data_IF_950597493928
#
_entry.id   IF_950597493928
#
_cell.length_a   1.000
_cell.length_b   1.000
_cell.length_c   1.000
_cell.angle_alpha   90.00
_cell.angle_beta   90.00
_cell.angle_gamma   90.00
#
_symmetry.space_group_name_H-M   'P 1'
#
loop_
_entity.id
_entity.type
_entity.pdbx_description
1 polymer ?
#
# COMPACT_ATOMS: atom_id res chain seq x y z
N UNK A 1 -9.20 2.78 15.90
CA UNK A 1 -8.42 2.71 16.19
C UNK A 1 -7.30 2.04 14.69
N UNK A 2 -6.25 2.89 14.63
CA UNK A 2 -5.64 2.42 13.66
C UNK A 2 -5.06 0.26 13.45
N UNK A 3 -4.89 -0.08 12.41
CA UNK A 3 -4.64 -1.24 11.88
C UNK A 3 -3.65 -1.53 10.90
N UNK A 4 -2.69 -1.63 10.87
CA UNK A 4 -1.94 -2.29 9.50
C UNK A 4 -1.39 -3.35 9.18
N UNK A 5 -2.15 -4.08 7.82
CA UNK A 5 -1.90 -5.53 8.14
C UNK A 5 -1.87 -5.81 6.39
N UNK A 6 -0.79 -6.92 6.03
CA UNK A 6 -0.32 -7.71 5.09
C UNK A 6 -1.90 -8.04 4.20
N UNK A 7 -1.97 -7.89 3.10
CA UNK A 7 -3.07 -8.76 1.70
C UNK A 7 -2.15 -9.66 1.14
N UNK A 8 -2.43 -10.82 1.34
CA UNK A 8 -1.87 -12.07 0.54
C UNK A 8 -2.42 -12.09 -0.67
N UNK A 9 -3.75 -12.37 -1.11
CA UNK A 9 -4.57 -12.58 -2.14
C UNK A 9 -5.70 -11.76 -2.57
N UNK A 10 -5.55 -11.55 -3.29
CA UNK A 10 -7.17 -10.92 -4.10
C UNK A 10 -6.42 -9.31 -3.71
N UNK A 11 -5.28 -8.85 -4.13
CA UNK A 11 -4.85 -7.39 -4.12
C UNK A 11 -5.80 -6.61 -4.84
N UNK A 12 -6.31 -7.37 -6.56
CA UNK A 12 -7.12 -6.26 -6.69
C UNK A 12 -8.30 -6.04 -6.37
N UNK A 13 -8.47 -6.42 -5.18
CA UNK A 13 -9.83 -5.70 -4.47
C UNK A 13 -9.84 -4.68 -4.32
N UNK A 14 -8.21 -4.22 -4.21
CA UNK A 14 -8.61 -2.66 -3.94
C UNK A 14 -7.60 -1.74 -5.05
N UNK A 15 -8.09 -2.32 -6.35
CA UNK A 15 -7.61 -1.88 -7.66
C UNK A 15 -7.88 -0.11 -7.42
N UNK A 16 -8.87 0.63 -7.11
CA UNK A 16 -9.22 1.69 -7.28
C UNK A 16 -8.27 2.81 -6.00
N UNK A 17 -7.89 2.15 -5.05
CA UNK A 17 -6.82 2.51 -4.13
C UNK A 17 -5.15 2.86 -5.29
N UNK A 18 -4.80 1.56 -5.80
CA UNK A 18 -3.75 1.34 -6.38
C UNK A 18 -3.80 2.06 -7.82
N UNK A 19 -4.52 2.50 -8.52
CA UNK A 19 -4.62 3.45 -9.59
C UNK A 19 -4.45 4.73 -9.28
N UNK A 20 -5.07 5.41 -7.62
CA UNK A 20 -4.04 6.69 -7.47
C UNK A 20 -2.87 6.55 -7.16
N UNK A 21 -1.85 5.72 -6.68
CA UNK A 21 -0.61 5.62 -7.25
C UNK A 21 -0.20 5.55 -8.69
N UNK A 22 -0.64 4.79 -9.32
CA UNK A 22 -0.64 4.57 -10.34
C UNK A 22 -0.94 4.13 -11.43
N UNK A 23 -1.32 5.05 -12.25
CA UNK A 23 -2.68 5.38 -13.49
C UNK A 23 -3.05 4.11 -14.45
N UNK A 24 -2.12 3.42 -14.17
CA UNK A 24 -2.29 2.04 -15.26
C UNK A 24 -2.20 1.36 -14.72
N UNK A 25 -2.59 0.22 -14.75
CA UNK A 25 -3.51 -1.26 -14.41
C UNK A 25 -1.76 -1.97 -14.46
N UNK A 26 -1.53 -1.80 -16.12
CA UNK A 26 -0.42 -2.37 -16.41
C UNK A 26 0.64 -2.66 -15.79
N UNK A 27 1.26 -1.14 -15.07
CA UNK A 27 2.60 -0.91 -14.54
C UNK A 27 2.55 -1.11 -13.11
N UNK A 28 0.70 -1.55 -12.52
CA UNK A 28 0.55 -2.07 -11.49
C UNK A 28 0.77 -4.08 -11.34
N UNK A 29 0.14 -4.19 -12.21
CA UNK A 29 1.06 -6.12 -12.64
C UNK A 29 2.27 -5.84 -12.53
N UNK A 30 2.93 -4.96 -13.01
CA UNK A 30 4.14 -5.32 -12.87
C UNK A 30 5.48 -5.77 -11.52
N UNK A 31 4.51 -5.27 -10.53
CA UNK A 31 4.93 -5.10 -9.04
C UNK A 31 3.77 -5.89 -8.13
N UNK A 32 2.94 -6.15 -8.15
CA UNK A 32 2.06 -6.13 -7.53
C UNK A 32 1.92 -7.49 -6.68
N UNK A 33 2.14 -8.91 -7.88
CA UNK A 33 2.16 -10.04 -7.47
C UNK A 33 2.95 -9.99 -6.41
N UNK A 34 4.38 -9.97 -7.04
CA UNK A 34 5.58 -10.12 -5.95
C UNK A 34 5.64 -9.54 -5.29
N UNK A 35 5.24 -8.36 -5.17
CA UNK A 35 5.32 -7.29 -3.46
C UNK A 35 4.56 -7.81 -2.92
N UNK A 36 4.80 -7.37 -1.56
CA UNK A 36 4.07 -7.47 -0.18
C UNK A 36 3.08 -5.79 -0.77
N UNK A 37 1.59 -6.32 0.05
CA UNK A 37 0.94 -5.51 0.00
C UNK A 37 0.12 -5.25 1.92
N UNK A 38 0.63 -3.70 2.06
CA UNK A 38 -0.09 -3.55 3.40
C UNK A 38 -1.44 -2.71 3.21
N UNK A 39 -2.24 -2.81 3.86
CA UNK A 39 -3.49 -1.98 4.13
C UNK A 39 -3.67 -1.25 5.54
N UNK A 40 -3.98 0.25 5.15
CA UNK A 40 -3.82 0.54 6.88
C UNK A 40 -5.92 1.11 6.94
N UNK A 41 -6.10 0.20 8.19
CA UNK A 41 -7.92 1.12 7.92
C UNK A 41 -8.06 1.76 9.45
N UNK A 42 -8.91 2.55 9.58
CA UNK A 42 -9.49 3.39 11.25
C UNK A 42 -10.15 2.93 10.97
N UNK A 43 -11.05 2.39 12.41
CA UNK A 43 -12.02 2.23 12.49
C UNK A 43 -12.97 1.43 11.69
N UNK A 44 -12.01 0.35 11.36
CA UNK A 44 -12.48 -0.64 10.03
C UNK A 44 -12.42 -0.09 9.18
N UNK A 45 -12.67 1.32 8.66
CA UNK A 45 -12.38 2.13 6.84
C UNK A 45 -11.41 2.06 6.49
N UNK A 46 -10.84 1.20 5.39
CA UNK A 46 -9.91 1.32 4.58
C UNK A 46 -9.71 2.52 4.29
N UNK A 47 -8.00 3.02 4.52
CA UNK A 47 -7.91 4.59 4.91
C UNK A 47 -6.98 4.23 3.14
N UNK A 48 -5.67 3.54 3.30
CA UNK A 48 -4.60 3.72 2.53
C UNK A 48 -4.23 2.68 2.38
N UNK A 49 -3.38 2.43 1.46
CA UNK A 49 -2.65 0.82 1.08
C UNK A 49 -0.80 1.46 0.71
N UNK A 50 -0.06 0.18 0.74
CA UNK A 50 1.22 0.20 0.19
C UNK A 50 1.59 -0.69 -0.23
N UNK A 51 2.35 -0.95 -1.57
CA UNK A 51 3.04 -2.12 -2.18
C UNK A 51 4.58 -2.05 -2.08
N UNK A 52 5.08 -2.83 -1.05
CA UNK A 52 6.64 -3.01 -0.97
C UNK A 52 7.02 -3.89 -1.88
N UNK A 53 8.56 -3.88 -2.87
CA UNK A 53 9.35 -5.01 -3.61
C UNK A 53 10.21 -5.40 -3.00
N UNK A 54 11.18 -6.96 -2.66
CA UNK A 54 12.50 -6.67 -2.33
C UNK A 54 12.77 -6.63 -3.69
N UNK A 55 13.69 -5.89 -3.75
CA UNK A 55 14.84 -5.25 -4.68
C UNK A 55 16.18 -6.46 -5.00
N UNK A 56 17.00 -6.31 -4.06
CA UNK A 56 18.47 -7.36 -3.53
C UNK A 56 18.14 -7.88 -1.82
N UNK A 57 19.15 -8.42 -1.57
CA UNK A 57 18.90 -8.48 -0.32
C UNK A 57 19.13 -7.58 0.48
N UNK A 58 17.93 -7.65 1.96
CA UNK A 58 17.96 -6.37 2.54
C UNK A 58 17.35 -5.22 1.71
N UNK A 59 17.20 -4.89 0.53
CA UNK A 59 17.11 -3.70 0.18
C UNK A 59 15.45 -3.55 -0.51
N UNK A 60 14.46 -3.23 0.08
CA UNK A 60 13.09 -2.83 -0.32
C UNK A 60 12.97 -1.90 -0.70
N UNK A 61 12.06 -1.61 -1.88
CA UNK A 61 11.48 -0.27 -2.21
C UNK A 61 9.70 0.02 -2.30
N UNK A 62 9.69 0.88 -2.12
CA UNK A 62 7.92 1.38 -1.81
C UNK A 62 7.98 1.74 -3.38
N UNK A 63 7.05 0.79 -3.82
CA UNK A 63 6.27 1.04 -5.47
C UNK A 63 5.04 1.71 -5.41
N UNK A 64 4.15 1.46 -4.58
CA UNK A 64 2.70 2.32 -4.39
C UNK A 64 2.93 2.64 -3.08
N UNK A 65 2.06 4.08 -3.07
CA UNK A 65 1.82 4.63 -1.63
C UNK A 65 0.36 4.98 -1.93
N UNK A 66 -0.96 4.97 -1.66
CA UNK A 66 -2.35 5.39 -1.95
C UNK A 66 -2.84 6.15 -0.98
N UNK A 67 -3.88 7.30 -0.74
CA UNK A 67 -4.63 7.17 0.23
C UNK A 67 -5.76 8.01 -0.24
N UNK A 68 -6.87 7.84 0.08
CA UNK A 68 -7.94 7.91 -0.83
C UNK A 68 -7.96 9.40 -0.43
N UNK A 69 -8.66 9.96 -1.17
CA UNK A 69 -8.93 11.48 -1.44
C UNK A 69 -9.49 12.38 -0.06
N UNK A 70 -10.19 11.25 0.62
CA UNK A 70 -11.02 11.84 1.88
C UNK A 70 -10.62 12.12 2.59
N UNK A 71 -9.52 11.10 2.79
CA UNK A 71 -8.65 10.63 4.37
C UNK A 71 -7.21 11.28 3.94
N UNK A 72 -6.77 12.15 3.20
CA UNK A 72 -5.21 12.62 2.65
C UNK A 72 -5.35 13.83 3.83
N UNK A 73 -3.93 14.06 3.81
CA UNK A 73 -3.87 15.02 4.95
C UNK A 73 -4.28 14.77 6.52
N UNK A 74 -4.28 13.29 7.24
CA UNK A 74 -4.38 12.56 8.32
C UNK A 74 -3.44 12.21 8.85
N UNK A 75 -2.07 12.29 8.09
CA UNK A 75 -0.88 11.47 8.41
C UNK A 75 -0.81 9.56 7.82
N UNK A 76 -2.01 9.04 7.87
CA UNK A 76 -1.85 7.94 7.13
C UNK A 76 -0.96 7.39 6.15
N UNK A 77 -0.21 7.81 5.26
CA UNK A 77 0.84 7.72 4.01
C UNK A 77 2.13 7.72 5.10
N UNK A 78 2.07 8.47 6.23
CA UNK A 78 3.01 8.94 6.49
C UNK A 78 3.50 7.19 7.75
N UNK A 79 1.90 6.99 8.05
CA UNK A 79 2.14 5.63 9.26
C UNK A 79 2.90 4.69 8.02
N UNK A 80 1.57 4.74 7.24
CA UNK A 80 2.33 3.08 6.52
C UNK A 80 4.41 3.07 6.54
N UNK A 81 4.60 4.33 5.41
CA UNK A 81 5.61 4.51 5.50
C UNK A 81 7.11 4.18 6.66
N UNK A 82 6.36 4.45 7.73
CA UNK A 82 7.00 4.63 9.25
C UNK A 82 6.78 2.86 9.65
N UNK A 83 5.76 2.12 9.38
CA UNK A 83 5.77 1.00 9.40
C UNK A 83 6.65 -0.24 8.46
N UNK A 84 6.87 -0.13 6.96
CA UNK A 84 7.36 -0.60 6.34
C UNK A 84 8.82 -0.21 6.53
N UNK A 85 8.97 0.77 6.58
CA UNK A 85 10.92 1.37 6.99
C UNK A 85 11.52 0.48 8.78
N UNK A 86 10.47 0.24 9.64
CA UNK A 86 10.91 -0.71 10.74
C UNK A 86 11.03 -1.87 10.48
N UNK A 87 9.93 -2.79 9.36
CA UNK A 87 10.34 -3.85 9.35
C UNK A 87 11.35 -3.94 8.85
#
# INVERSE_FOLDING_TARGET
>A
MIRIHPISGNKKQYLDLLLLADEQESMIDRYLERGEMFILSDNDTVKASCVITCEDKGIYEIKSIAVYPEYQRQGYGRQLIAFVQIG
#
